data_IF_833038656892
#
_entry.id   IF_833038656892
#
_cell.length_a   1.000
_cell.length_b   1.000
_cell.length_c   1.000
_cell.angle_alpha   90.00
_cell.angle_beta   90.00
_cell.angle_gamma   90.00
#
_symmetry.space_group_name_H-M   'P 1'
#
loop_
_entity.id
_entity.type
_entity.pdbx_description
1 polymer ?
#
# COMPACT_ATOMS: atom_id res chain seq x y z
N UNK A 1 27.02 -23.34 -3.75
CA UNK A 1 26.89 -22.89 -2.32
C UNK A 1 27.40 -21.94 -1.93
N UNK A 2 27.10 -20.60 -1.57
CA UNK A 2 27.72 -19.41 -1.85
C UNK A 2 28.51 -19.53 -0.22
N UNK A 3 30.39 -19.91 -0.04
CA UNK A 3 30.88 -19.39 0.56
C UNK A 3 30.98 -17.92 0.95
N UNK A 4 30.16 -17.31 1.36
CA UNK A 4 29.90 -16.24 1.92
C UNK A 4 30.32 -15.59 3.08
N UNK A 5 31.54 -14.75 3.78
CA UNK A 5 31.21 -14.60 4.82
C UNK A 5 30.37 -13.73 5.76
N UNK A 6 30.38 -14.35 6.80
CA UNK A 6 28.73 -13.58 7.52
C UNK A 6 29.38 -12.49 7.37
N UNK A 7 28.29 -10.75 7.88
CA UNK A 7 28.73 -9.75 7.99
C UNK A 7 28.12 -9.26 9.63
N UNK A 8 28.85 -9.12 10.52
CA UNK A 8 28.37 -8.65 11.49
C UNK A 8 27.90 -6.84 11.38
N UNK A 9 26.77 -6.72 11.58
CA UNK A 9 25.81 -5.85 11.41
C UNK A 9 24.81 -5.64 13.49
N UNK A 10 25.27 -3.86 13.14
CA UNK A 10 24.61 -3.20 13.93
C UNK A 10 23.27 -1.91 13.12
N UNK A 11 22.52 -1.49 14.01
CA UNK A 11 21.68 -0.48 13.52
C UNK A 11 21.98 0.20 11.95
N UNK A 12 23.25 0.79 12.14
CA UNK A 12 23.85 1.77 11.54
C UNK A 12 25.48 1.52 10.77
N UNK A 13 25.94 0.13 11.57
CA UNK A 13 27.25 0.04 11.11
C UNK A 13 27.15 -1.65 10.79
N UNK A 14 27.93 -2.05 9.84
CA UNK A 14 28.27 -3.45 9.23
C UNK A 14 30.24 -3.78 9.32
N UNK A 15 30.41 -4.39 9.58
CA UNK A 15 31.60 -4.89 9.52
C UNK A 15 31.35 -6.32 8.60
N UNK A 16 32.57 -6.31 7.96
CA UNK A 16 33.04 -7.66 7.30
C UNK A 16 34.36 -8.00 7.04
N UNK A 17 34.46 -9.45 7.97
CA UNK A 17 35.94 -9.59 8.08
C UNK A 17 36.51 -10.40 7.39
N UNK A 18 37.21 -10.33 5.73
CA UNK A 18 38.16 -10.77 4.42
C UNK A 18 39.05 -11.44 5.22
N UNK A 19 39.04 -12.63 5.39
CA UNK A 19 40.71 -13.27 5.27
C UNK A 19 41.35 -13.12 3.66
N UNK A 20 42.36 -13.75 4.04
CA UNK A 20 43.29 -13.28 3.38
C UNK A 20 43.17 -13.36 1.55
N UNK A 21 43.25 -12.30 1.08
CA UNK A 21 42.10 -12.44 -0.36
C UNK A 21 43.57 -12.26 -1.73
N UNK A 22 43.74 -13.23 -2.16
CA UNK A 22 44.80 -13.48 -3.15
C UNK A 22 44.47 -12.34 -4.69
N UNK A 23 45.73 -12.24 -5.98
CA UNK A 23 44.97 -11.39 -6.72
C UNK A 23 44.15 -12.18 -7.59
N UNK A 24 43.82 -11.08 -8.10
CA UNK A 24 42.56 -11.76 -9.33
C UNK A 24 41.57 -12.56 -8.62
N UNK A 25 40.70 -12.17 -7.26
CA UNK A 25 40.02 -12.83 -6.49
C UNK A 25 39.01 -11.63 -6.25
N UNK A 26 37.86 -12.74 -6.30
CA UNK A 26 36.59 -11.22 -5.80
C UNK A 26 36.12 -12.22 -5.00
N UNK A 27 35.37 -11.42 -3.60
CA UNK A 27 33.99 -12.24 -2.30
C UNK A 27 33.13 -11.09 -2.49
N UNK A 28 31.80 -12.03 -1.90
CA UNK A 28 30.68 -11.32 -1.45
C UNK A 28 30.24 -11.71 -0.53
N UNK A 29 29.85 -10.84 0.33
CA UNK A 29 29.20 -11.32 1.54
C UNK A 29 28.30 -12.19 1.67
N UNK A 30 27.69 -12.42 2.99
CA UNK A 30 26.11 -12.70 2.60
C UNK A 30 25.15 -11.32 3.17
N UNK A 31 24.05 -10.97 2.90
CA UNK A 31 23.11 -9.82 3.15
C UNK A 31 23.00 -10.03 4.62
N UNK A 32 23.02 -8.49 4.90
CA UNK A 32 23.03 -7.86 6.02
C UNK A 32 21.87 -7.07 5.98
N UNK A 33 21.09 -6.73 7.20
CA UNK A 33 19.84 -5.82 7.08
C UNK A 33 20.28 -4.42 8.13
N UNK A 34 19.82 -3.36 7.12
CA UNK A 34 19.79 -1.62 8.21
C UNK A 34 18.59 -1.41 7.44
N UNK A 35 18.08 -0.91 7.56
CA UNK A 35 16.69 -0.03 7.36
C UNK A 35 16.08 -1.55 7.16
N UNK A 36 15.43 -0.30 5.87
CA UNK A 36 14.40 -1.54 4.66
C UNK A 36 15.21 -1.90 3.67
N UNK A 37 16.55 -2.30 3.50
CA UNK A 37 17.27 -3.07 2.43
C UNK A 37 17.84 -4.07 3.14
N UNK A 38 18.57 -5.22 2.46
CA UNK A 38 19.15 -6.38 2.53
C UNK A 38 20.79 -5.67 1.83
N UNK A 39 21.56 -5.41 2.61
CA UNK A 39 22.95 -4.63 1.85
C UNK A 39 23.97 -6.15 1.79
N UNK A 40 24.88 -5.92 0.43
CA UNK A 40 25.74 -6.50 0.36
C UNK A 40 27.06 -5.87 0.30
N UNK A 41 28.27 -6.53 0.58
CA UNK A 41 29.63 -6.41 0.32
C UNK A 41 29.82 -6.72 -1.10
N UNK A 42 30.84 -6.24 -1.55
CA UNK A 42 32.03 -7.43 -2.51
C UNK A 42 33.27 -6.70 -2.25
N UNK A 43 34.04 -7.41 -2.50
CA UNK A 43 35.41 -6.92 -2.61
C UNK A 43 35.95 -7.79 -4.04
N UNK A 44 36.89 -6.75 -4.86
CA UNK A 44 37.84 -7.69 -5.84
C UNK A 44 38.97 -7.21 -5.69
N UNK A 45 40.07 -8.02 -6.17
CA UNK A 45 41.52 -7.41 -6.06
C UNK A 45 42.06 -7.87 -7.58
N UNK A 46 42.40 -6.92 -8.27
CA UNK A 46 43.78 -6.87 -8.96
C UNK A 46 45.10 -6.55 -8.99
N UNK A 47 46.23 -6.43 -9.60
CA UNK A 47 47.35 -6.41 -9.33
C UNK A 47 48.07 -4.87 -8.92
N UNK A 48 47.12 -4.33 -8.92
CA UNK A 48 47.38 -2.60 -8.65
C UNK A 48 46.33 -2.53 -7.76
N UNK A 49 45.01 -3.23 -8.08
CA UNK A 49 44.43 -2.44 -7.02
C UNK A 49 42.95 -3.66 -6.14
N UNK A 50 42.65 -2.56 -4.90
CA UNK A 50 41.61 -3.56 -4.45
C UNK A 50 39.71 -2.39 -4.42
N UNK A 51 39.18 -3.14 -5.13
CA UNK A 51 38.02 -2.36 -5.13
C UNK A 51 37.14 -2.94 -3.74
N UNK A 52 36.48 -2.36 -3.07
CA UNK A 52 35.35 -2.30 -2.15
C UNK A 52 34.09 -2.28 -3.06
N UNK A 53 33.07 -3.15 -2.92
CA UNK A 53 31.56 -2.51 -3.04
C UNK A 53 30.49 -2.51 -2.29
N UNK A 54 29.15 -1.90 -2.20
CA UNK A 54 28.68 -1.95 -1.36
C UNK A 54 26.98 -1.49 -1.99
N UNK A 55 25.68 -2.46 -2.03
CA UNK A 55 24.81 -2.69 -2.81
C UNK A 55 23.61 -2.53 -2.18
N UNK A 56 22.56 -2.32 -2.00
CA UNK A 56 21.09 -2.94 -1.63
C UNK A 56 20.79 -3.68 -2.52
N UNK A 57 20.31 -5.13 -2.58
CA UNK A 57 18.94 -5.33 -3.08
C UNK A 57 17.83 -5.12 -3.72
N UNK A 58 16.99 -5.34 -4.61
CA UNK A 58 15.86 -4.37 -5.03
C UNK A 58 14.93 -5.44 -5.58
N UNK A 59 14.25 -5.84 -4.73
CA UNK A 59 12.68 -7.13 -5.40
C UNK A 59 12.27 -6.18 -6.42
N UNK A 60 12.58 -7.59 -7.63
CA UNK A 60 12.18 -7.38 -8.57
C UNK A 60 10.77 -7.67 -8.80
N UNK A 61 9.84 -8.00 -8.23
CA UNK A 61 8.75 -8.47 -8.23
C UNK A 61 7.30 -7.59 -8.06
N UNK A 62 6.86 -7.44 -8.61
CA UNK A 62 5.94 -6.30 -8.94
C UNK A 62 4.60 -5.89 -8.18
N UNK A 63 4.69 -7.01 -6.81
CA UNK A 63 3.62 -6.56 -5.74
C UNK A 63 4.60 -6.12 -4.60
N UNK A 64 6.04 -6.14 -4.32
CA UNK A 64 6.40 -4.84 -3.53
C UNK A 64 7.71 -4.93 -3.44
N UNK A 65 8.10 -3.76 -4.29
CA UNK A 65 8.98 -2.80 -4.61
C UNK A 65 9.20 -1.86 -3.84
N UNK A 66 10.40 -2.35 -2.73
CA UNK A 66 11.88 -1.98 -2.12
C UNK A 66 12.27 -0.74 -2.95
N UNK A 67 11.79 0.48 -2.58
CA UNK A 67 11.77 1.79 -3.22
C UNK A 67 13.94 1.49 -3.19
N UNK A 68 14.24 2.64 -4.21
CA UNK A 68 15.76 2.32 -4.06
C UNK A 68 16.16 3.08 -3.19
N UNK A 69 17.24 3.16 -2.28
CA UNK A 69 17.99 3.63 -0.86
C UNK A 69 18.61 4.96 -1.40
N UNK A 70 18.66 6.02 -1.12
CA UNK A 70 19.66 6.87 -0.93
C UNK A 70 20.11 7.53 0.00
N UNK A 71 21.50 6.51 -0.22
CA UNK A 71 22.52 6.70 0.86
C UNK A 71 23.57 7.44 1.47
N UNK A 72 23.77 7.53 2.90
CA UNK A 72 25.31 8.77 3.49
C UNK A 72 25.85 7.48 4.09
N UNK A 73 27.03 7.39 3.58
CA UNK A 73 27.72 6.28 4.69
C UNK A 73 29.20 6.98 4.66
N UNK A 74 30.15 6.10 5.77
CA UNK A 74 31.55 5.92 5.66
C UNK A 74 31.71 4.75 5.70
N UNK A 75 33.15 4.69 4.92
CA UNK A 75 33.73 2.96 4.47
C UNK A 75 34.80 3.32 4.75
N UNK A 76 35.66 2.16 5.85
CA UNK A 76 36.65 2.32 6.44
C UNK A 76 37.26 0.68 6.02
N UNK A 77 38.50 1.02 5.75
CA UNK A 77 39.37 -0.50 5.45
C UNK A 77 40.64 -0.98 6.31
N UNK A 78 39.76 -1.70 7.79
CA UNK A 78 41.20 -1.90 8.95
C UNK A 78 41.97 -3.27 8.63
N UNK A 79 43.28 -2.66 8.08
CA UNK A 79 43.97 -3.75 7.77
C UNK A 79 45.09 -4.24 8.93
N UNK A 80 45.32 -5.18 9.77
CA UNK A 80 45.25 -5.34 10.98
C UNK A 80 46.27 -6.33 10.88
N UNK A 81 47.38 -6.57 11.29
CA UNK A 81 48.45 -7.25 12.22
C UNK A 81 49.54 -6.47 12.63
N UNK A 82 50.00 -6.49 14.16
CA UNK A 82 51.09 -5.83 14.94
C UNK A 82 52.44 -6.47 14.56
N UNK A 83 52.79 -4.88 14.68
CA UNK A 83 52.92 -4.06 14.98
C UNK A 83 52.42 -3.06 14.32
N UNK A 84 51.74 -3.06 12.96
CA UNK A 84 51.43 -1.91 12.09
C UNK A 84 50.03 -2.33 11.50
N UNK A 85 49.09 -1.91 12.22
CA UNK A 85 47.89 -1.56 12.17
C UNK A 85 47.52 -0.26 11.08
N UNK A 86 47.18 -0.05 10.06
CA UNK A 86 46.92 0.64 8.83
C UNK A 86 45.16 0.68 8.64
N UNK A 87 44.85 1.73 9.31
CA UNK A 87 43.42 2.40 8.69
C UNK A 87 43.26 3.37 7.69
N UNK A 88 42.65 2.47 6.52
CA UNK A 88 42.08 3.42 5.02
C UNK A 88 40.98 3.80 5.17
N UNK A 89 40.64 5.34 5.11
CA UNK A 89 38.69 6.13 5.16
C UNK A 89 38.54 6.67 3.86
N UNK A 90 37.75 6.05 3.40
CA UNK A 90 36.65 7.03 2.46
C UNK A 90 36.30 8.45 3.39
N UNK A 91 36.57 9.30 2.11
CA UNK A 91 36.34 10.56 2.40
C UNK A 91 34.39 11.12 2.79
N UNK A 92 34.04 9.95 3.07
CA UNK A 92 32.49 9.73 3.32
C UNK A 92 31.36 9.96 1.72
N UNK A 93 30.31 8.89 1.63
CA UNK A 93 29.42 9.55 0.71
C UNK A 93 27.91 10.09 1.23
N UNK A 94 27.94 10.72 0.80
CA UNK A 94 26.51 11.64 0.79
C UNK A 94 25.00 11.50 -0.16
N UNK A 95 24.26 11.34 0.20
CA UNK A 95 22.63 11.36 -0.09
C UNK A 95 23.26 10.72 -1.74
N UNK A 96 24.09 9.63 -1.74
CA UNK A 96 24.21 8.74 -3.10
C UNK A 96 22.84 8.07 -3.46
N UNK A 97 21.99 8.28 -4.64
CA UNK A 97 21.11 7.06 -4.95
C UNK A 97 21.94 5.71 -5.18
N UNK A 98 21.59 4.60 -4.32
CA UNK A 98 22.01 3.49 -4.59
C UNK A 98 21.03 2.92 -5.60
N UNK A 99 20.85 2.52 -6.81
CA UNK A 99 20.46 1.85 -7.86
C UNK A 99 21.32 0.26 -7.90
N UNK A 100 20.76 -0.45 -8.72
CA UNK A 100 21.43 -1.98 -9.52
C UNK A 100 23.00 -1.74 -9.25
N UNK A 101 23.78 -0.32 -9.16
CA UNK A 101 25.08 -0.80 -9.57
C UNK A 101 25.51 -0.65 -8.24
N UNK A 102 25.11 -0.06 -7.11
CA UNK A 102 25.97 0.59 -6.03
C UNK A 102 26.49 1.65 -6.03
N UNK A 103 27.56 1.32 -4.82
CA UNK A 103 28.87 1.96 -5.20
C UNK A 103 30.27 1.51 -4.63
N UNK A 104 30.74 1.80 -5.74
CA UNK A 104 32.48 1.31 -5.63
C UNK A 104 33.32 2.17 -5.37
N UNK A 105 34.25 1.84 -4.38
CA UNK A 105 35.68 2.15 -3.68
C UNK A 105 36.64 1.71 -4.20
N UNK A 106 37.51 2.35 -4.97
CA UNK A 106 38.79 1.93 -5.45
C UNK A 106 39.92 2.31 -4.57
N UNK A 107 41.37 1.58 -4.16
CA UNK A 107 41.78 1.47 -3.55
C UNK A 107 43.34 1.56 -3.92
N UNK A 108 44.08 2.24 -4.40
CA UNK A 108 45.34 2.17 -4.68
C UNK A 108 46.64 1.21 -3.88
N UNK A 109 46.21 1.28 -2.72
CA UNK A 109 47.22 0.44 -1.44
C UNK A 109 47.00 -1.13 -2.14
N UNK A 110 48.16 -1.59 -2.28
CA UNK A 110 48.24 -3.07 -1.55
C UNK A 110 47.80 -3.61 -0.72
N UNK A 111 46.80 -4.46 -0.50
CA UNK A 111 46.10 -5.13 1.22
C UNK A 111 46.36 -6.10 1.10
N UNK A 112 47.53 -6.58 2.19
CA UNK A 112 47.84 -7.81 2.42
C UNK A 112 47.77 -8.32 3.30
N UNK A 113 47.34 -9.49 3.61
CA UNK A 113 46.78 -10.18 5.08
C UNK A 113 45.31 -9.92 5.11
N UNK A 114 44.87 -10.12 6.45
CA UNK A 114 43.38 -10.22 6.47
C UNK A 114 43.30 -9.09 6.86
N UNK A 115 41.91 -8.15 6.40
CA UNK A 115 41.31 -6.80 6.81
C UNK A 115 39.74 -7.28 7.42
N UNK A 116 39.83 -5.93 7.63
CA UNK A 116 37.94 -5.65 8.03
C UNK A 116 37.61 -4.38 7.17
N UNK A 117 35.94 -4.66 6.41
CA UNK A 117 35.81 -3.59 6.04
C UNK A 117 34.88 -3.32 7.12
N UNK A 118 34.30 -2.12 7.25
CA UNK A 118 33.47 -1.02 7.99
C UNK A 118 32.75 -0.42 7.34
N UNK A 119 31.34 -0.37 7.76
CA UNK A 119 30.70 0.79 6.99
C UNK A 119 29.85 1.07 7.94
N UNK A 120 30.09 2.69 8.04
CA UNK A 120 28.84 3.55 9.07
C UNK A 120 27.74 4.47 7.95
N UNK A 121 26.68 3.51 8.23
CA UNK A 121 25.44 4.85 7.35
C UNK A 121 25.13 5.83 8.58
N UNK A 122 25.38 7.20 7.89
CA UNK A 122 24.98 8.50 8.65
C UNK A 122 23.79 8.57 8.49
N UNK A 123 22.89 7.80 7.20
CA UNK A 123 21.64 8.48 6.64
C UNK A 123 21.13 7.61 5.59
N UNK A 124 19.88 6.98 5.76
CA UNK A 124 19.28 6.27 4.81
C UNK A 124 18.06 7.09 4.39
N UNK A 125 17.73 7.04 3.25
CA UNK A 125 16.62 8.02 2.94
C UNK A 125 15.94 7.56 1.20
N UNK A 126 14.47 7.93 1.11
CA UNK A 126 13.66 6.83 0.36
C UNK A 126 13.59 8.14 -0.18
N UNK A 127 13.06 7.64 -2.33
CA UNK A 127 13.20 9.63 -2.58
C UNK A 127 10.98 9.12 -2.84
N UNK A 128 10.55 10.33 -2.75
CA UNK A 128 9.44 10.43 -2.78
C UNK A 128 8.96 10.43 -4.16
N UNK A 129 7.84 9.65 -4.15
CA UNK A 129 7.39 9.41 -5.36
C UNK A 129 6.66 10.29 -6.03
N UNK A 130 6.18 11.32 -5.32
CA UNK A 130 5.54 12.47 -6.26
C UNK A 130 6.65 13.82 -5.83
N UNK A 131 8.29 13.48 -6.24
CA UNK A 131 8.87 14.55 -6.00
C UNK A 131 9.46 15.46 -5.37
N UNK A 132 9.03 15.08 -3.70
CA UNK A 132 9.40 15.47 -2.69
C UNK A 132 10.25 15.28 -2.18
N UNK A 133 11.14 16.14 -1.36
CA UNK A 133 12.53 15.36 -0.93
C UNK A 133 12.14 14.38 -0.06
N UNK A 134 13.71 13.77 -0.51
CA UNK A 134 14.09 12.64 0.50
C UNK A 134 14.02 12.53 2.08
N UNK A 135 13.06 11.52 2.59
CA UNK A 135 13.19 11.67 3.35
C UNK A 135 13.69 10.60 4.67
N UNK A 136 14.76 10.98 5.82
CA UNK A 136 15.03 9.88 6.51
C UNK A 136 14.20 8.72 7.15
N UNK A 137 14.53 7.36 7.15
CA UNK A 137 14.14 6.36 7.73
C UNK A 137 14.34 6.55 9.11
N UNK A 138 15.02 7.13 9.37
CA UNK A 138 15.98 6.79 10.64
C UNK A 138 15.00 7.89 11.92
N UNK A 139 14.59 9.41 11.03
CA UNK A 139 13.84 10.04 11.86
C UNK A 139 12.10 10.08 11.81
N UNK A 140 11.81 9.20 11.11
CA UNK A 140 10.48 9.79 10.57
C UNK A 140 9.40 8.60 10.02
N UNK A 141 10.00 7.33 9.94
CA UNK A 141 9.17 6.06 9.54
C UNK A 141 8.01 5.47 11.26
N UNK A 142 9.07 5.68 12.37
CA UNK A 142 8.48 4.70 13.63
C UNK A 142 7.48 5.75 14.00
N UNK A 143 7.77 6.83 14.08
CA UNK A 143 6.64 8.02 14.98
C UNK A 143 5.57 8.11 14.26
N UNK A 144 5.41 8.27 12.64
CA UNK A 144 4.31 8.56 12.11
C UNK A 144 3.98 7.15 12.04
N UNK A 145 3.98 6.04 11.79
CA UNK A 145 3.28 4.95 11.98
C UNK A 145 3.16 4.74 13.27
N UNK A 146 3.34 4.76 14.65
CA UNK A 146 2.97 4.42 16.10
C UNK A 146 1.99 5.71 15.91
N UNK A 147 1.89 6.72 15.40
CA UNK A 147 1.19 7.74 15.87
C UNK A 147 -0.35 8.00 15.09
N UNK A 148 -0.08 7.82 13.96
CA UNK A 148 -1.22 7.16 12.73
C UNK A 148 -2.18 6.10 13.38
N UNK A 149 -1.41 4.90 13.78
CA UNK A 149 -2.43 3.82 14.19
C UNK A 149 -2.68 4.37 15.67
N UNK A 150 -2.39 5.28 16.65
CA UNK A 150 -3.13 5.64 17.63
C UNK A 150 -4.44 6.95 17.47
N UNK A 151 -3.95 7.37 16.56
CA UNK A 151 -4.85 8.34 16.13
C UNK A 151 -6.22 7.52 15.55
N UNK A 152 -5.96 6.46 14.69
CA UNK A 152 -6.87 5.85 14.30
C UNK A 152 -7.91 5.15 15.31
N UNK A 153 -7.05 4.44 16.51
CA UNK A 153 -7.66 3.41 17.42
C UNK A 153 -8.44 4.76 18.15
N UNK A 154 -8.05 5.81 18.32
CA UNK A 154 -8.59 7.26 18.90
C UNK A 154 -9.98 7.29 18.48
N UNK A 155 -9.72 7.52 17.07
CA UNK A 155 -11.50 7.84 16.41
C UNK A 155 -12.56 6.76 16.54
N UNK A 156 -11.80 5.72 16.83
CA UNK A 156 -12.49 4.14 16.60
C UNK A 156 -13.05 4.36 17.79
N UNK A 157 -12.30 4.25 18.82
CA UNK A 157 -12.94 4.17 20.46
C UNK A 157 -13.90 5.36 20.41
N UNK A 158 -14.26 6.51 19.72
CA UNK A 158 -14.75 7.69 20.32
C UNK A 158 -16.37 7.33 19.57
N UNK A 159 -16.50 6.36 18.69
CA UNK A 159 -17.68 6.41 18.34
C UNK A 159 -17.98 4.76 18.96
N UNK A 160 -17.10 3.60 19.54
CA UNK A 160 -17.53 2.43 20.07
C UNK A 160 -18.07 3.17 21.84
N UNK A 161 -17.45 3.80 22.25
CA UNK A 161 -17.78 4.22 23.76
C UNK A 161 -18.64 5.53 23.81
N UNK A 162 -18.94 5.86 22.61
CA UNK A 162 -20.02 7.44 22.62
C UNK A 162 -19.35 8.46 23.44
N UNK A 163 -18.06 8.91 23.04
CA UNK A 163 -17.27 9.84 23.59
C UNK A 163 -17.72 11.10 23.18
N UNK A 164 -18.31 11.78 24.34
CA UNK A 164 -18.62 13.08 23.35
C UNK A 164 -19.74 13.62 22.30
N UNK A 165 -20.37 12.12 21.82
CA UNK A 165 -21.31 12.18 20.83
C UNK A 165 -22.17 13.41 20.56
N UNK A 166 -22.53 14.46 19.73
CA UNK A 166 -23.40 15.30 19.25
C UNK A 166 -24.72 15.53 18.35
N UNK A 167 -24.40 14.06 17.95
CA UNK A 167 -25.78 13.93 16.89
C UNK A 167 -26.33 12.28 16.99
N UNK A 168 -27.47 12.03 16.46
CA UNK A 168 -27.98 10.44 16.47
C UNK A 168 -28.20 10.51 15.47
N UNK A 169 -27.68 9.32 15.09
CA UNK A 169 -27.64 8.57 13.36
C UNK A 169 -29.49 7.63 13.64
N UNK A 170 -30.58 7.73 12.74
CA UNK A 170 -31.35 7.01 13.27
C UNK A 170 -31.26 5.78 12.08
N UNK A 171 -31.52 4.41 12.07
CA UNK A 171 -31.32 3.71 11.18
C UNK A 171 -32.28 3.01 11.02
N UNK A 172 -32.76 1.92 9.87
CA UNK A 172 -34.28 1.38 9.88
C UNK A 172 -34.88 0.95 11.27
N UNK A 173 -34.16 0.10 12.35
CA UNK A 173 -34.33 -0.25 13.14
C UNK A 173 -33.44 -0.52 14.11
N UNK A 174 -33.01 0.87 14.09
CA UNK A 174 -32.29 1.36 15.48
C UNK A 174 -31.31 2.61 15.44
N UNK A 175 -30.73 3.48 16.25
CA UNK A 175 -30.13 3.97 16.20
C UNK A 175 -28.64 4.24 16.84
N UNK A 176 -27.42 5.01 16.27
CA UNK A 176 -26.09 5.47 16.66
C UNK A 176 -25.71 6.70 17.07
N UNK A 177 -25.15 7.12 17.81
CA UNK A 177 -24.94 8.54 18.51
C UNK A 177 -23.10 8.59 17.68
N UNK A 178 -23.16 9.65 17.22
CA UNK A 178 -21.69 10.10 16.12
C UNK A 178 -21.44 11.84 16.83
N UNK A 179 -20.29 12.31 15.95
CA UNK A 179 -20.12 13.34 15.85
C UNK A 179 -20.04 14.20 14.22
N UNK A 180 -20.97 15.16 14.44
CA UNK A 180 -20.96 16.05 13.58
C UNK A 180 -20.01 16.56 12.56
N UNK A 181 -18.73 16.65 13.78
CA UNK A 181 -17.19 17.09 12.99
C UNK A 181 -16.87 16.24 12.28
N UNK A 182 -16.63 15.09 12.51
CA UNK A 182 -15.90 13.91 11.96
C UNK A 182 -16.80 13.40 10.18
N UNK A 183 -18.40 13.76 10.50
CA UNK A 183 -19.03 13.24 9.57
C UNK A 183 -18.88 14.52 8.80
N UNK A 184 -19.00 15.30 8.97
CA UNK A 184 -18.75 16.80 8.20
C UNK A 184 -17.07 16.68 7.11
N UNK A 185 -16.25 16.19 8.28
CA UNK A 185 -14.88 16.04 7.60
C UNK A 185 -14.88 15.08 6.02
N UNK A 186 -15.41 13.57 6.81
CA UNK A 186 -15.64 13.06 5.78
C UNK A 186 -16.73 12.74 4.89
N UNK A 187 -17.69 14.10 4.92
CA UNK A 187 -18.79 13.65 3.70
C UNK A 187 -19.10 15.46 3.47
N UNK A 188 -18.91 15.86 2.15
CA UNK A 188 -19.34 17.16 1.86
C UNK A 188 -20.98 17.31 1.92
N UNK A 189 -21.74 16.58 1.78
CA UNK A 189 -22.90 16.33 2.07
C UNK A 189 -23.44 16.38 3.57
N UNK A 190 -22.73 15.40 4.27
CA UNK A 190 -22.73 16.12 5.86
C UNK A 190 -22.61 17.56 6.09
N UNK A 191 -21.20 18.07 6.24
CA UNK A 191 -20.76 19.37 5.90
C UNK A 191 -21.98 20.08 5.27
N UNK A 192 -22.41 19.66 4.33
CA UNK A 192 -23.55 21.04 4.08
C UNK A 192 -24.94 20.95 4.91
N UNK A 193 -24.96 19.90 5.49
CA UNK A 193 -26.34 19.64 6.22
C UNK A 193 -26.26 20.13 7.87
N UNK A 194 -24.79 19.93 7.91
CA UNK A 194 -24.74 20.63 9.35
C UNK A 194 -24.48 22.01 9.53
N UNK A 195 -24.27 22.71 8.26
CA UNK A 195 -23.77 24.20 8.82
C UNK A 195 -24.79 24.58 8.00
N UNK A 196 -25.92 24.23 7.23
CA UNK A 196 -27.28 25.27 7.39
C UNK A 196 -28.37 25.20 8.28
N UNK A 197 -29.03 26.38 8.05
CA UNK A 197 -30.36 26.28 9.06
C UNK A 197 -31.49 25.05 8.87
N UNK A 198 -31.16 24.21 8.84
CA UNK A 198 -31.30 23.12 8.44
C UNK A 198 -32.30 21.92 9.76
N UNK A 199 -33.12 21.48 9.10
CA UNK A 199 -33.94 20.88 10.53
C UNK A 199 -32.84 20.12 11.28
N UNK A 200 -31.74 19.33 10.52
CA UNK A 200 -30.97 18.19 11.21
C UNK A 200 -29.87 18.97 12.17
N UNK A 201 -29.85 20.29 12.02
CA UNK A 201 -28.75 21.44 12.65
C UNK A 201 -29.45 21.55 14.03
N UNK A 202 -31.29 21.26 14.67
CA UNK A 202 -32.02 22.21 15.24
C UNK A 202 -32.05 20.71 16.03
N UNK A 203 -32.27 19.57 15.11
CA UNK A 203 -33.08 18.39 15.87
C UNK A 203 -31.86 17.57 16.56
N UNK A 204 -30.82 17.98 16.11
CA UNK A 204 -29.91 16.59 16.42
C UNK A 204 -29.55 15.03 16.24
N UNK A 205 -30.41 15.17 15.18
CA UNK A 205 -30.82 13.63 14.55
C UNK A 205 -30.59 14.14 13.37
N UNK A 206 -30.18 12.92 12.52
CA UNK A 206 -30.45 12.63 10.93
C UNK A 206 -30.83 11.15 10.36
N UNK A 207 -31.59 10.99 9.79
CA UNK A 207 -32.37 9.76 9.20
C UNK A 207 -31.96 9.32 8.13
N UNK A 208 -31.59 7.89 8.21
CA UNK A 208 -30.52 7.25 7.06
C UNK A 208 -31.25 5.70 6.75
N UNK A 209 -32.93 6.10 7.21
CA UNK A 209 -33.51 5.17 6.50
C UNK A 209 -33.72 3.89 5.36
N UNK A 210 -32.21 3.72 5.11
CA UNK A 210 -32.13 2.82 3.66
C UNK A 210 -30.70 2.27 4.00
N UNK A 211 -30.88 2.01 5.41
CA UNK A 211 -29.70 1.11 5.93
C UNK A 211 -30.21 0.04 7.41
N UNK A 212 -29.65 -0.74 7.08
CA UNK A 212 -30.29 -1.47 8.54
C UNK A 212 -29.18 -1.12 9.76
N UNK A 213 -29.62 -1.39 10.52
CA UNK A 213 -28.35 -0.79 12.10
C UNK A 213 -27.31 -1.52 11.50
N UNK A 214 -27.02 -2.38 11.27
CA UNK A 214 -25.50 -3.10 11.13
C UNK A 214 -24.75 -2.83 9.95
N UNK A 215 -25.93 -2.18 8.46
CA UNK A 215 -25.26 -1.64 7.84
C UNK A 215 -24.83 -0.45 8.35
N UNK A 216 -25.23 0.70 8.61
CA UNK A 216 -24.98 1.78 9.25
C UNK A 216 -24.66 1.79 10.16
N UNK A 217 -24.32 0.75 10.95
CA UNK A 217 -22.73 0.70 12.14
C UNK A 217 -21.20 0.63 11.02
N UNK A 218 -21.44 -0.52 10.12
CA UNK A 218 -20.07 -0.36 9.26
C UNK A 218 -20.10 0.70 8.52
N UNK A 219 -20.72 1.49 7.64
CA UNK A 219 -20.80 2.87 7.23
C UNK A 219 -19.88 3.77 8.52
N UNK A 220 -20.54 4.09 9.76
CA UNK A 220 -19.96 4.78 10.79
C UNK A 220 -18.34 4.16 11.03
N UNK A 221 -18.34 2.64 10.84
CA UNK A 221 -17.02 2.27 11.55
C UNK A 221 -15.94 2.58 10.22
N UNK A 222 -16.07 2.50 8.86
CA UNK A 222 -15.30 3.21 7.84
C UNK A 222 -14.81 4.45 7.96
N UNK A 223 -15.87 5.17 8.12
CA UNK A 223 -15.75 7.24 8.45
C UNK A 223 -14.41 6.86 9.36
N UNK A 224 -14.99 5.90 10.83
CA UNK A 224 -13.85 6.27 11.85
C UNK A 224 -13.14 5.09 12.06
N UNK A 225 -12.44 4.36 10.70
CA UNK A 225 -11.08 3.91 10.37
C UNK A 225 -11.20 2.60 11.53
N UNK A 226 -12.54 2.26 11.81
CA UNK A 226 -12.54 1.14 12.51
C UNK A 226 -13.33 -0.19 11.79
N UNK A 227 -13.65 0.06 10.32
CA UNK A 227 -14.09 -1.24 9.41
C UNK A 227 -13.11 -2.56 9.29
N UNK A 228 -13.95 -3.63 9.88
CA UNK A 228 -13.57 -4.89 9.49
C UNK A 228 -13.75 -5.35 8.01
N UNK A 229 -12.62 -5.84 7.56
CA UNK A 229 -12.89 -6.74 6.27
C UNK A 229 -14.26 -7.64 6.08
N UNK A 230 -14.58 -8.34 7.31
CA UNK A 230 -16.18 -9.70 7.13
C UNK A 230 -17.44 -8.68 7.47
N UNK A 231 -17.20 -7.40 7.95
CA UNK A 231 -18.55 -5.97 8.19
C UNK A 231 -18.24 -5.68 6.35
N UNK A 232 -17.65 -5.14 5.93
CA UNK A 232 -17.26 -4.82 5.30
C UNK A 232 -17.74 -5.43 3.58
N UNK A 233 -17.72 -6.85 4.02
CA UNK A 233 -18.23 -7.60 2.53
C UNK A 233 -19.59 -8.12 3.01
N UNK A 234 -20.03 -8.30 3.74
CA UNK A 234 -21.57 -8.28 4.58
C UNK A 234 -22.29 -7.13 3.72
N UNK A 235 -21.70 -5.46 4.27
CA UNK A 235 -22.70 -4.62 4.23
C UNK A 235 -22.24 -3.78 2.85
N UNK A 236 -21.08 -4.48 1.47
CA UNK A 236 -20.43 -3.56 0.74
C UNK A 236 -21.47 -2.90 -0.94
N UNK A 237 -22.34 -3.57 -0.53
CA UNK A 237 -23.84 -2.98 -1.31
C UNK A 237 -24.47 -1.54 -0.93
N UNK A 238 -24.71 -2.20 0.68
CA UNK A 238 -25.10 -0.94 1.51
C UNK A 238 -24.49 0.52 1.23
N UNK A 239 -22.68 0.40 1.91
CA UNK A 239 -21.84 0.55 1.77
C UNK A 239 -21.92 1.73 0.21
N UNK A 240 -21.79 0.65 -0.69
CA UNK A 240 -21.48 1.45 -2.01
C UNK A 240 -22.41 2.30 -2.28
N UNK A 241 -23.75 2.47 -1.89
CA UNK A 241 -25.19 3.64 -1.80
C UNK A 241 -24.89 4.19 -0.81
N UNK A 242 -24.52 4.58 0.20
CA UNK A 242 -24.20 5.24 1.58
C UNK A 242 -22.87 6.05 0.62
N UNK A 243 -21.53 5.67 0.02
CA UNK A 243 -20.63 6.25 -0.07
C UNK A 243 -21.51 7.43 -1.77
N UNK A 244 -22.32 6.81 -2.30
CA UNK A 244 -22.69 7.38 -3.44
C UNK A 244 -23.15 8.75 -2.81
N UNK A 245 -24.87 8.02 -2.02
CA UNK A 245 -25.42 9.26 -1.49
C UNK A 245 -24.65 10.41 -0.38
N UNK A 246 -23.89 9.96 0.00
CA UNK A 246 -23.27 11.18 0.72
C UNK A 246 -21.87 11.63 0.60
N UNK A 247 -20.88 11.24 -0.95
CA UNK A 247 -20.20 11.60 -1.94
C UNK A 247 -18.53 11.20 -0.55
N UNK A 248 -18.47 10.08 -0.98
CA UNK A 248 -17.29 9.24 -0.10
C UNK A 248 -17.12 8.79 -0.97
N UNK A 249 -16.28 9.24 -2.09
CA UNK A 249 -15.29 8.55 -2.98
C UNK A 249 -14.60 7.98 -2.83
N UNK A 250 -13.39 7.28 -2.02
CA UNK A 250 -12.36 6.46 -1.63
C UNK A 250 -13.51 5.26 -1.18
N UNK A 251 -14.70 5.31 -0.67
CA UNK A 251 -15.33 4.28 -0.21
C UNK A 251 -16.52 3.49 -1.18
N UNK A 252 -16.52 4.52 -1.76
CA UNK A 252 -17.14 4.01 -3.38
C UNK A 252 -16.11 3.64 -4.44
N UNK A 253 -14.78 4.18 -4.59
CA UNK A 253 -13.93 3.42 -5.39
C UNK A 253 -13.43 1.66 -4.61
N UNK A 254 -13.57 1.50 -3.18
CA UNK A 254 -13.38 0.55 -2.25
C UNK A 254 -14.24 -0.24 -3.00
N UNK A 255 -15.58 -0.74 -2.56
CA UNK A 255 -16.62 -0.86 -2.97
C UNK A 255 -16.54 -1.83 -4.59
N UNK A 256 -16.00 -0.63 -5.35
CA UNK A 256 -15.95 -1.31 -6.45
C UNK A 256 -15.21 -1.88 -7.39
N UNK A 257 -13.45 -1.93 -6.74
CA UNK A 257 -12.93 -2.50 -7.09
C UNK A 257 -13.39 -4.22 -5.89
N UNK A 258 -13.68 -4.09 -4.88
CA UNK A 258 -14.24 -5.47 -4.45
C UNK A 258 -15.15 -6.32 -5.33
N UNK A 259 -15.75 -5.48 -5.57
CA UNK A 259 -17.22 -5.87 -6.63
C UNK A 259 -16.48 -6.03 -7.99
N UNK A 260 -15.13 -5.92 -8.60
CA UNK A 260 -14.89 -6.49 -9.27
C UNK A 260 -13.94 -7.57 -9.31
N UNK A 261 -13.69 -8.35 -8.02
CA UNK A 261 -12.86 -9.30 -7.41
C UNK A 261 -13.32 -10.61 -7.74
N UNK A 262 -14.78 -10.68 -7.03
CA UNK A 262 -15.79 -11.28 -7.06
C UNK A 262 -16.99 -11.65 -7.78
N UNK A 263 -17.16 -11.18 -8.56
CA UNK A 263 -18.19 -11.81 -9.92
C UNK A 263 -18.53 -13.13 -10.20
N UNK A 264 -19.47 -13.34 -10.43
CA UNK A 264 -20.25 -14.93 -10.54
C UNK A 264 -21.09 -15.00 -11.17
N UNK A 265 -22.07 -16.14 -11.41
CA UNK A 265 -23.32 -16.38 -11.52
C UNK A 265 -24.20 -16.39 -10.51
N UNK A 266 -24.31 -16.10 -9.39
CA UNK A 266 -25.20 -15.96 -8.45
C UNK A 266 -25.56 -14.24 -8.17
N UNK A 267 -24.13 -13.48 -8.60
CA UNK A 267 -24.15 -11.98 -8.49
C UNK A 267 -23.94 -10.73 -9.65
N UNK A 268 -23.64 -11.93 -10.76
CA UNK A 268 -23.24 -11.05 -11.96
C UNK A 268 -24.59 -9.59 -12.34
N UNK A 269 -25.48 -10.11 -12.62
CA UNK A 269 -26.97 -9.42 -12.83
C UNK A 269 -27.02 -8.21 -12.29
N UNK A 270 -27.16 -8.78 -10.45
CA UNK A 270 -27.49 -7.16 -9.63
C UNK A 270 -26.01 -6.64 -9.52
N UNK A 271 -24.95 -7.03 -9.57
CA UNK A 271 -23.20 -6.11 -9.94
C UNK A 271 -23.86 -5.36 -10.94
N UNK A 272 -24.54 -5.89 -12.37
CA UNK A 272 -24.25 -4.70 -13.59
C UNK A 272 -25.32 -3.64 -13.57
N UNK A 273 -26.56 -4.03 -12.87
CA UNK A 273 -27.30 -2.69 -12.17
C UNK A 273 -26.59 -2.10 -12.10
N UNK A 274 -26.18 -2.29 -10.33
CA UNK A 274 -25.72 -0.96 -9.59
C UNK A 274 -24.50 -0.58 -10.76
N UNK A 275 -23.41 -1.08 -11.15
CA UNK A 275 -22.67 -0.43 -12.01
C UNK A 275 -23.10 0.67 -13.06
N UNK A 276 -24.09 0.09 -13.66
CA UNK A 276 -24.91 0.71 -14.19
C UNK A 276 -25.49 2.25 -13.82
N UNK A 277 -25.76 2.41 -12.42
CA UNK A 277 -26.50 2.80 -11.31
C UNK A 277 -25.43 4.08 -10.83
N UNK A 278 -24.60 3.37 -10.27
CA UNK A 278 -23.78 4.48 -9.96
C UNK A 278 -22.12 4.61 -10.74
N UNK A 279 -22.59 4.70 -12.03
CA UNK A 279 -21.59 4.95 -13.00
C UNK A 279 -20.24 4.31 -13.17
N UNK A 280 -20.11 2.78 -12.51
CA UNK A 280 -19.32 2.63 -12.13
C UNK A 280 -18.41 1.76 -13.82
N UNK A 281 -17.69 2.19 -13.94
CA UNK A 281 -17.28 1.85 -15.55
C UNK A 281 -16.49 0.31 -15.83
N UNK A 282 -15.26 0.48 -14.96
CA UNK A 282 -14.41 -1.37 -14.98
C UNK A 282 -15.83 -2.45 -14.85
N UNK A 283 -16.50 -1.74 -13.47
CA UNK A 283 -17.38 -3.18 -12.90
C UNK A 283 -18.35 -3.50 -14.09
N UNK A 284 -18.81 -2.47 -14.83
CA UNK A 284 -19.45 -2.72 -16.42
C UNK A 284 -19.22 -3.74 -16.45
N UNK A 285 -17.93 -3.08 -17.31
CA UNK A 285 -17.45 -3.59 -18.18
C UNK A 285 -17.08 -5.60 -17.78
N UNK A 286 -16.73 -5.80 -17.02
CA UNK A 286 -16.16 -6.82 -15.99
C UNK A 286 -17.27 -7.68 -16.13
N UNK A 287 -18.93 -7.10 -15.93
CA UNK A 287 -19.79 -8.04 -15.62
C UNK A 287 -20.38 -8.70 -16.86
N UNK A 288 -20.11 -7.47 -18.51
CA UNK A 288 -20.59 -7.18 -19.42
C UNK A 288 -19.57 -8.73 -20.20
N UNK A 289 -18.43 -8.60 -19.83
CA UNK A 289 -17.66 -9.41 -20.25
C UNK A 289 -17.61 -11.04 -19.89
N UNK A 290 -18.08 -10.97 -18.78
CA UNK A 290 -18.39 -12.43 -17.83
C UNK A 290 -19.97 -13.04 -18.05
N UNK A 291 -20.62 -11.73 -18.82
CA UNK A 291 -22.13 -12.55 -19.25
C UNK A 291 -22.11 -12.39 -20.71
N UNK A 292 -21.51 -11.89 -21.35
CA UNK A 292 -21.39 -12.11 -23.09
C UNK A 292 -20.02 -13.11 -23.29
N UNK A 293 -18.77 -12.22 -23.10
CA UNK A 293 -17.64 -13.01 -23.76
C UNK A 293 -17.21 -14.16 -23.42
N UNK A 294 -17.88 -14.60 -21.65
CA UNK A 294 -17.80 -16.05 -21.43
C UNK A 294 -19.07 -16.76 -21.85
N UNK A 295 -19.64 -16.04 -22.38
CA UNK A 295 -21.22 -16.57 -22.65
C UNK A 295 -22.21 -17.04 -21.72
N UNK A 296 -21.73 -16.65 -20.50
CA UNK A 296 -22.81 -17.16 -18.92
C UNK A 296 -24.31 -17.01 -19.01
N UNK A 297 -24.92 -15.74 -19.56
CA UNK A 297 -26.02 -15.44 -20.08
C UNK A 297 -26.83 -17.22 -20.83
N UNK A 298 -25.86 -18.04 -21.23
CA UNK A 298 -27.14 -18.75 -21.69
C UNK A 298 -26.97 -19.77 -20.87
N UNK A 299 -26.36 -20.23 -19.59
CA UNK A 299 -25.95 -20.64 -18.14
C UNK A 299 -27.65 -20.29 -17.18
N UNK A 300 -27.44 -18.85 -17.25
CA UNK A 300 -28.37 -18.49 -15.96
C UNK A 300 -29.75 -18.06 -16.94
N UNK A 301 -30.40 -18.77 -17.48
CA UNK A 301 -31.45 -18.40 -18.69
C UNK A 301 -32.77 -18.01 -18.00
N UNK A 302 -33.42 -18.48 -16.47
CA UNK A 302 -33.80 -17.92 -15.94
C UNK A 302 -34.68 -17.00 -15.55
N UNK A 303 -32.65 -16.77 -14.64
CA UNK A 303 -32.23 -15.54 -13.57
C UNK A 303 -32.06 -14.28 -15.19
N UNK A 304 -31.74 -14.74 -15.73
CA UNK A 304 -31.44 -13.50 -16.85
C UNK A 304 -33.07 -13.22 -17.46
N UNK A 305 -34.01 -14.09 -17.70
CA UNK A 305 -35.41 -13.60 -18.04
C UNK A 305 -36.10 -13.20 -17.40
N UNK A 306 -35.86 -13.10 -15.87
CA UNK A 306 -36.36 -11.92 -14.61
C UNK A 306 -35.51 -10.59 -15.07
N UNK A 307 -34.51 -10.58 -15.04
CA UNK A 307 -33.86 -9.54 -15.10
C UNK A 307 -33.65 -8.72 -16.57
N UNK A 308 -34.31 -9.18 -17.48
CA UNK A 308 -34.90 -8.39 -18.71
C UNK A 308 -36.08 -7.78 -18.30
N UNK A 309 -36.84 -8.36 -18.05
CA UNK A 309 -38.27 -7.24 -16.89
C UNK A 309 -37.50 -6.18 -16.28
N UNK A 310 -36.98 -6.03 -15.60
CA UNK A 310 -36.91 -4.99 -14.21
C UNK A 310 -35.82 -4.14 -14.72
N UNK A 311 -34.23 -4.41 -15.43
CA UNK A 311 -33.81 -4.20 -15.77
C UNK A 311 -33.40 -2.94 -16.67
N UNK A 312 -32.57 -1.35 -16.48
CA UNK A 312 -32.73 -0.58 -17.27
C UNK A 312 -32.56 -1.00 -18.81
N UNK A 313 -33.32 -0.34 -19.96
CA UNK A 313 -33.05 -0.58 -21.44
C UNK A 313 -31.60 -0.63 -21.88
N UNK A 314 -30.93 0.69 -21.46
CA UNK A 314 -29.83 0.56 -21.79
C UNK A 314 -28.81 -0.27 -21.97
N UNK A 315 -28.86 -1.38 -20.55
CA UNK A 315 -28.17 -2.12 -19.90
C UNK A 315 -28.62 -3.50 -20.87
N UNK A 316 -29.55 -3.90 -21.25
CA UNK A 316 -30.31 -4.67 -22.26
C UNK A 316 -29.54 -4.48 -23.27
N UNK A 317 -29.47 -3.41 -24.13
CA UNK A 317 -29.05 -3.00 -25.34
C UNK A 317 -27.35 -3.08 -25.43
N UNK A 318 -26.97 -3.22 -24.13
CA UNK A 318 -25.59 -3.22 -24.27
C UNK A 318 -25.13 -4.42 -24.29
N UNK A 319 -25.81 -5.56 -23.68
CA UNK A 319 -25.45 -7.13 -23.46
C UNK A 319 -26.09 -7.59 -25.03
N UNK A 320 -27.55 -7.14 -25.74
CA UNK A 320 -27.67 -7.42 -27.10
C UNK A 320 -26.63 -7.15 -28.15
N UNK A 321 -26.14 -6.11 -28.04
CA UNK A 321 -25.40 -5.66 -28.79
C UNK A 321 -23.61 -6.39 -28.90
N UNK A 322 -23.30 -6.64 -27.30
CA UNK A 322 -22.30 -7.76 -27.02
C UNK A 322 -22.45 -8.98 -27.83
N UNK A 323 -24.06 -9.77 -27.46
CA UNK A 323 -23.99 -11.04 -28.38
C UNK A 323 -23.95 -10.94 -29.25
N UNK A 324 -24.28 -9.67 -30.30
CA UNK A 324 -24.15 -9.57 -31.88
C UNK A 324 -22.74 -9.50 -32.36
N UNK A 325 -22.06 -8.66 -31.34
CA UNK A 325 -20.90 -8.28 -31.57
C UNK A 325 -19.94 -9.83 -31.62
N UNK A 326 -20.06 -10.64 -30.54
CA UNK A 326 -19.33 -11.75 -30.73
C UNK A 326 -20.19 -12.84 -31.55
N UNK A 327 -21.00 -13.04 -31.76
CA UNK A 327 -21.44 -13.78 -32.94
C UNK A 327 -20.94 -13.11 -34.81
N UNK A 328 -21.17 -11.99 -34.32
CA UNK A 328 -20.28 -11.19 -36.10
C UNK A 328 -18.86 -12.21 -35.86
N UNK A 329 -18.11 -11.91 -35.32
CA UNK A 329 -16.64 -12.05 -35.14
C UNK A 329 -16.71 -13.71 -35.52
N UNK A 330 -17.01 -14.36 -35.97
CA UNK A 330 -16.69 -16.00 -36.76
C UNK A 330 -16.89 -15.62 -38.51
#
# INVERSE_FOLDING_TARGET
MSDGARVEAAPRLAQWRVDVLPCYTYRKSEPFRIGLWNWYLSVERNNKQTCVKVFAELSNSAKNTTPAPIASFITKLLISFPPNQKTIVHPGIFDKPLKHEGFVWAIDSTVTGRFVIEIEFLDLKIADPSGGEPASIWASHQIKKSSDNTALSSLARMLQEGILTDITINATDGSIMAHRAILASRSPVFRSMFSHDLKEKELSTVDISDMSLEACQAFLNYIYADLRSEEFLTHRLALLRAADKYDISDLKEACHESLLEDIDTKNVLERLQMAHLYRLQKLKDGCLRFLVDFRKVYEMHDDFKVFLQTADRDIIAEIFQGILTTWSGR
#
